data_IF_507582756449
#
_entry.id   IF_507582756449
#
_cell.length_a   1.000
_cell.length_b   1.000
_cell.length_c   1.000
_cell.angle_alpha   90.00
_cell.angle_beta   90.00
_cell.angle_gamma   90.00
#
_symmetry.space_group_name_H-M   'P 1'
#
loop_
_entity.id
_entity.type
_entity.pdbx_description
1 polymer ?
#
# COMPACT_ATOMS: atom_id res chain seq x y z
N UNK A 1 16.88 18.09 -10.24
CA UNK A 1 15.76 18.66 -10.11
C UNK A 1 15.14 17.25 -9.75
N UNK A 2 14.24 16.70 -9.14
CA UNK A 2 14.13 15.15 -9.02
C UNK A 2 12.68 15.45 -9.17
N UNK A 3 11.59 14.55 -10.23
CA UNK A 3 10.35 14.62 -10.64
C UNK A 3 9.67 14.06 -9.04
N UNK A 4 8.32 14.68 -9.25
CA UNK A 4 7.21 13.50 -8.39
C UNK A 4 7.31 12.19 -8.23
N UNK A 5 7.48 11.72 -9.58
CA UNK A 5 7.92 10.35 -8.97
C UNK A 5 8.51 9.51 -8.89
N UNK A 6 10.31 10.13 -9.15
CA UNK A 6 10.78 9.68 -8.58
C UNK A 6 11.28 9.99 -7.07
N UNK A 7 10.84 10.89 -6.32
CA UNK A 7 10.53 10.94 -5.05
C UNK A 7 9.22 10.11 -4.72
N UNK A 8 8.32 9.15 -5.10
CA UNK A 8 8.03 8.39 -4.83
C UNK A 8 8.33 6.73 -4.62
N UNK A 9 9.16 6.35 -5.63
CA UNK A 9 10.08 5.49 -6.09
C UNK A 9 10.98 5.50 -4.81
N UNK A 10 12.15 6.77 -5.26
CA UNK A 10 12.68 6.38 -3.72
C UNK A 10 12.38 6.30 -2.24
N UNK A 11 11.41 6.93 -2.26
CA UNK A 11 10.63 6.67 -0.84
C UNK A 11 10.12 5.09 -0.99
N UNK A 12 9.95 5.08 -1.88
CA UNK A 12 9.03 3.10 -1.55
C UNK A 12 10.80 2.39 -1.66
N UNK A 13 11.47 2.77 -1.84
CA UNK A 13 12.26 1.65 -2.04
C UNK A 13 13.38 1.64 -0.57
N UNK A 14 13.48 3.26 0.28
CA UNK A 14 13.99 2.94 1.83
C UNK A 14 13.17 2.70 2.42
N UNK A 15 11.53 2.41 2.01
CA UNK A 15 10.56 2.04 3.27
C UNK A 15 11.08 0.24 2.58
N UNK A 16 10.85 -0.11 1.85
CA UNK A 16 11.07 -1.65 1.58
C UNK A 16 12.42 -1.73 2.60
N UNK A 17 13.52 -0.80 2.47
CA UNK A 17 14.89 -1.64 3.09
C UNK A 17 14.66 -1.49 4.20
N UNK A 18 13.99 -0.45 4.73
CA UNK A 18 13.56 0.03 6.22
C UNK A 18 12.98 -1.28 7.02
N UNK A 19 11.97 -1.68 6.55
CA UNK A 19 11.19 -2.59 6.70
C UNK A 19 11.55 -4.21 6.82
N UNK A 20 12.59 -4.27 5.57
CA UNK A 20 13.56 -5.70 5.49
C UNK A 20 14.39 -5.64 6.96
N UNK A 21 15.12 -4.42 6.94
CA UNK A 21 15.82 -4.67 8.23
C UNK A 21 15.52 -4.64 9.73
N UNK A 22 14.20 -4.27 9.91
CA UNK A 22 13.56 -4.36 11.07
C UNK A 22 13.00 -5.66 11.03
N UNK A 23 12.53 -5.91 10.36
CA UNK A 23 12.29 -8.09 10.30
C UNK A 23 13.01 -8.46 10.35
N UNK A 24 14.39 -8.36 9.91
CA UNK A 24 15.81 -9.05 10.06
C UNK A 24 15.77 -9.99 8.92
N UNK A 25 14.75 -9.68 7.51
CA UNK A 25 14.63 -10.67 6.31
C UNK A 25 15.35 -10.07 5.39
N UNK A 26 15.57 -10.48 3.88
CA UNK A 26 16.05 -10.19 3.32
C UNK A 26 16.03 -8.93 2.16
N UNK A 27 16.81 -8.18 3.32
CA UNK A 27 16.63 -6.21 2.38
C UNK A 27 16.27 -6.08 1.42
N UNK A 28 16.79 -6.98 0.21
CA UNK A 28 16.30 -6.78 -1.39
C UNK A 28 14.61 -7.11 -1.89
N UNK A 29 14.42 -8.07 -0.88
CA UNK A 29 13.24 -8.86 -1.01
C UNK A 29 11.88 -7.47 -0.62
N UNK A 30 12.04 -7.20 0.61
CA UNK A 30 11.13 -6.19 0.79
C UNK A 30 11.25 -5.07 0.05
N UNK A 31 12.24 -4.34 -0.22
CA UNK A 31 12.42 -3.04 -1.31
C UNK A 31 12.01 -3.37 -2.96
N UNK A 32 12.38 -4.49 -3.25
CA UNK A 32 11.68 -4.94 -4.52
C UNK A 32 9.68 -5.04 -4.74
N UNK A 33 8.87 -5.73 -3.60
CA UNK A 33 7.50 -5.70 -2.72
C UNK A 33 6.77 -4.49 -3.47
N UNK A 34 7.81 -3.47 -2.38
CA UNK A 34 7.28 -2.29 -2.12
C UNK A 34 7.37 -1.33 -3.36
N UNK A 35 8.50 -1.56 -4.61
CA UNK A 35 8.37 -1.47 -5.56
C UNK A 35 7.25 -1.65 -6.46
N UNK A 36 7.21 -2.44 -6.90
CA UNK A 36 6.01 -3.30 -7.76
C UNK A 36 4.46 -2.65 -6.70
N UNK A 37 4.85 -3.13 -5.67
CA UNK A 37 3.55 -2.36 -5.01
C UNK A 37 2.78 -0.67 -5.31
N UNK A 38 3.92 -0.15 -5.54
CA UNK A 38 4.09 1.58 -6.00
C UNK A 38 4.12 1.91 -7.07
N UNK A 39 4.47 0.72 -8.06
CA UNK A 39 3.69 0.92 -9.50
C UNK A 39 2.48 0.84 -10.02
N UNK A 40 1.79 -0.38 -9.01
CA UNK A 40 0.76 -0.80 -9.53
C UNK A 40 -0.25 0.01 -8.73
N UNK A 41 0.34 0.78 -7.79
CA UNK A 41 -0.95 1.44 -7.13
C UNK A 41 -0.50 2.75 -8.35
N UNK A 42 0.18 3.21 -8.82
CA UNK A 42 0.58 4.43 -9.76
C UNK A 42 -0.65 4.39 -10.29
N UNK A 43 -0.44 2.78 -11.39
CA UNK A 43 -1.21 2.06 -12.63
C UNK A 43 -2.79 2.38 -12.38
N UNK A 44 -3.20 1.95 -11.17
CA UNK A 44 -4.32 2.05 -10.77
C UNK A 44 -5.33 2.91 -10.23
N UNK A 45 -4.07 4.08 -9.80
CA UNK A 45 -5.00 5.49 -9.66
C UNK A 45 -5.33 6.33 -10.67
N UNK A 46 -4.63 6.11 -11.87
CA UNK A 46 -5.22 6.82 -12.90
C UNK A 46 -6.47 5.93 -13.87
N UNK A 47 -6.61 4.72 -13.15
CA UNK A 47 -8.02 4.01 -13.18
C UNK A 47 -9.43 4.49 -13.06
N UNK A 48 -10.42 5.14 -13.45
CA UNK A 48 -11.75 5.04 -13.12
C UNK A 48 -12.42 3.82 -11.88
N UNK A 49 -11.31 2.77 -11.66
CA UNK A 49 -11.85 1.80 -10.60
C UNK A 49 -11.02 2.32 -9.15
N UNK A 50 -10.43 3.35 -9.42
CA UNK A 50 -9.44 3.62 -7.94
C UNK A 50 -10.57 4.27 -7.32
N UNK A 51 -11.47 4.87 -8.03
CA UNK A 51 -12.61 5.48 -6.97
C UNK A 51 -13.79 4.86 -6.05
N UNK A 52 -13.63 3.16 -6.57
CA UNK A 52 -14.34 2.49 -5.22
C UNK A 52 -13.55 1.82 -4.52
N UNK A 53 -13.94 2.13 -3.10
CA UNK A 53 -13.28 1.35 -2.33
C UNK A 53 -13.42 0.23 -2.24
N UNK A 54 -14.01 -0.88 -2.32
CA UNK A 54 -14.49 -2.22 -2.53
C UNK A 54 -13.32 -2.82 -3.70
N UNK A 55 -13.13 -1.77 -4.88
CA UNK A 55 -12.33 -2.09 -5.68
C UNK A 55 -10.77 -2.06 -5.38
N UNK A 56 -10.28 -1.24 -4.61
CA UNK A 56 -9.11 -0.80 -3.95
C UNK A 56 -8.82 -1.65 -2.57
N UNK A 57 -9.89 -2.34 -1.75
CA UNK A 57 -9.95 -3.25 -1.14
C UNK A 57 -9.71 -5.16 -1.64
N UNK A 58 -10.15 -5.23 -2.29
CA UNK A 58 -10.18 -6.50 -3.31
C UNK A 58 -8.69 -6.56 -3.94
N UNK A 59 -8.30 -5.48 -4.83
CA UNK A 59 -6.60 -5.82 -4.87
C UNK A 59 -6.04 -5.10 -3.95
N UNK A 60 -5.80 -4.52 -2.66
CA UNK A 60 -5.03 -4.83 -1.82
C UNK A 60 -5.24 -6.10 -1.36
N UNK A 61 -6.37 -7.16 -0.96
CA UNK A 61 -6.09 -7.94 -0.81
C UNK A 61 -5.49 -9.00 -1.60
N UNK A 62 -5.82 -9.07 -3.04
CA UNK A 62 -5.01 -9.82 -4.05
C UNK A 62 -3.30 -9.74 -3.94
N UNK A 63 -2.95 -8.47 -3.47
CA UNK A 63 -1.86 -7.70 -3.70
C UNK A 63 -0.86 -8.93 -2.18
N UNK A 64 -1.84 -8.88 -0.93
CA UNK A 64 -1.06 -9.60 -0.12
C UNK A 64 -1.06 -11.04 -0.20
N UNK A 65 -2.33 -11.52 -0.43
CA UNK A 65 -1.84 -12.81 -1.44
C UNK A 65 -0.94 -13.40 -2.09
N UNK A 66 -0.90 -12.65 -2.93
CA UNK A 66 0.30 -12.66 -3.97
C UNK A 66 2.02 -12.44 -3.32
N UNK A 67 2.13 -11.53 -2.13
CA UNK A 67 3.29 -11.32 -1.83
C UNK A 67 3.45 -12.82 -0.76
N UNK A 68 2.27 -13.32 -0.05
CA UNK A 68 2.35 -14.47 0.89
C UNK A 68 2.37 -15.62 -0.15
N UNK A 69 2.40 -15.90 -1.19
CA UNK A 69 2.41 -17.04 -2.43
C UNK A 69 3.95 -16.48 -2.65
N UNK A 70 4.55 -15.53 -2.84
CA UNK A 70 6.31 -15.28 -3.01
C UNK A 70 6.90 -15.41 -1.87
N UNK A 71 6.37 -15.44 -0.70
CA UNK A 71 7.03 -15.39 0.68
C UNK A 71 7.33 -16.51 0.90
N UNK A 72 6.30 -17.52 0.55
CA UNK A 72 6.26 -19.23 0.76
C UNK A 72 7.13 -19.66 -0.60
N UNK A 73 6.88 -19.34 -1.37
CA UNK A 73 7.75 -19.96 -2.69
C UNK A 73 9.74 -19.53 -2.53
N UNK A 74 9.79 -18.68 -1.73
CA UNK A 74 11.43 -18.19 -2.00
C UNK A 74 11.97 -18.27 -0.44
N UNK A 75 11.41 -18.04 0.61
CA UNK A 75 11.62 -18.23 2.15
C UNK A 75 11.19 -19.66 2.41
N UNK A 76 10.12 -20.14 2.18
CA UNK A 76 9.49 -21.55 2.53
C UNK A 76 8.70 -21.06 3.60
N UNK A 77 8.44 -20.16 4.30
CA UNK A 77 7.40 -19.05 5.26
C UNK A 77 6.27 -19.87 4.68
N UNK A 78 5.25 -20.50 6.37
CA UNK A 78 4.26 -20.62 6.35
C UNK A 78 2.91 -20.28 5.94
N UNK A 79 1.96 -20.42 4.76
CA UNK A 79 0.87 -19.62 4.71
C UNK A 79 -0.22 -19.02 5.69
N UNK A 80 -0.11 -17.84 6.60
CA UNK A 80 -1.15 -17.64 7.65
C UNK A 80 -2.29 -16.68 6.97
N UNK A 81 -3.27 -17.34 6.73
CA UNK A 81 -4.61 -16.46 6.16
C UNK A 81 -4.86 -16.00 7.18
N UNK A 82 -4.74 -16.45 8.39
CA UNK A 82 -5.31 -14.84 9.51
C UNK A 82 -4.43 -14.04 9.22
N UNK A 83 -3.05 -13.56 9.06
CA UNK A 83 -2.25 -12.78 9.25
C UNK A 83 -2.81 -11.69 8.05
N UNK A 84 -3.28 -12.09 6.75
CA UNK A 84 -3.52 -11.73 5.33
C UNK A 84 -5.27 -11.46 5.76
N UNK A 85 -6.04 -11.83 6.29
CA UNK A 85 -7.09 -11.10 6.37
C UNK A 85 -7.15 -9.75 7.68
N UNK A 86 -6.13 -9.83 8.46
CA UNK A 86 -5.80 -9.04 9.34
C UNK A 86 -5.32 -7.59 8.67
N UNK A 87 -4.43 -8.04 7.87
CA UNK A 87 -3.79 -6.87 6.87
C UNK A 87 -4.99 -5.93 6.07
N UNK A 88 -5.73 -7.16 5.73
CA UNK A 88 -6.34 -6.19 4.74
C UNK A 88 -7.31 -5.96 5.47
N UNK A 89 -8.06 -5.98 6.17
CA UNK A 89 -9.12 -5.25 7.28
C UNK A 89 -8.52 -4.07 7.87
N UNK A 90 -7.12 -3.98 7.77
CA UNK A 90 -6.03 -3.10 8.68
C UNK A 90 -6.12 -1.89 7.42
N UNK A 91 -5.98 -2.26 6.33
CA UNK A 91 -5.83 -1.29 4.97
C UNK A 91 -7.18 -0.91 4.65
N UNK A 92 -8.46 -1.31 4.80
CA UNK A 92 -9.54 -0.84 4.50
C UNK A 92 -9.76 -0.13 5.48
N UNK A 93 -9.49 -0.50 6.94
CA UNK A 93 -9.80 0.74 7.68
C UNK A 93 -9.30 2.14 7.82
N UNK A 94 -8.01 1.96 7.27
CA UNK A 94 -6.72 3.31 6.87
C UNK A 94 -7.40 3.87 5.71
N UNK A 95 -8.10 3.00 4.73
CA UNK A 95 -8.49 3.73 3.52
C UNK A 95 -9.68 4.67 3.87
N UNK A 96 -10.52 4.17 4.95
CA UNK A 96 -11.89 4.60 4.69
C UNK A 96 -11.65 6.04 5.81
N UNK A 97 -10.78 5.91 6.86
CA UNK A 97 -10.11 6.84 7.47
C UNK A 97 -9.13 8.05 6.61
N UNK A 98 -8.87 7.51 5.79
CA UNK A 98 -7.90 8.32 4.91
C UNK A 98 -9.05 9.15 4.03
N UNK A 99 -10.25 8.28 3.56
CA UNK A 99 -11.02 9.23 2.90
C UNK A 99 -11.98 9.92 3.66
N UNK A 100 -12.21 9.72 4.72
CA UNK A 100 -12.99 10.40 5.83
C UNK A 100 -12.36 12.05 6.07
N UNK A 101 -11.22 11.41 6.09
CA UNK A 101 -10.19 12.84 6.71
C UNK A 101 -9.74 13.94 5.25
N UNK A 102 -9.84 13.27 4.09
CA UNK A 102 -9.97 14.50 2.94
C UNK A 102 -11.51 14.74 2.39
N UNK A 103 -12.36 14.24 2.96
CA UNK A 103 -13.84 14.74 2.85
C UNK A 103 -13.54 15.93 3.89
N UNK A 104 -13.10 15.96 4.94
CA UNK A 104 -13.72 16.53 6.57
C UNK A 104 -12.61 17.93 5.94
N UNK A 105 -11.52 17.32 6.20
CA UNK A 105 -10.47 18.68 5.91
C UNK A 105 -9.73 19.69 4.49
N UNK A 106 -9.86 18.76 3.76
CA UNK A 106 -9.22 18.65 2.54
C UNK A 106 -10.16 19.47 1.11
N UNK A 107 -11.57 18.84 1.40
CA UNK A 107 -12.87 19.34 -0.22
C UNK A 107 -13.81 20.32 0.63
N UNK A 108 -13.44 20.55 1.85
CA UNK A 108 -15.19 21.63 2.29
C UNK A 108 -13.95 22.58 2.85
N UNK A 109 -13.43 23.84 1.98
CA UNK A 109 -12.75 24.98 2.81
C UNK A 109 -13.80 25.21 3.67
N UNK A 110 -13.30 25.20 4.84
CA UNK A 110 -14.31 26.34 6.09
C UNK A 110 -14.29 27.43 5.40
N UNK A 111 -15.77 27.70 5.50
CA UNK A 111 -16.53 28.71 4.80
C UNK A 111 -16.19 29.73 6.41
N UNK A 112 -15.37 30.08 6.89
CA UNK A 112 -15.38 31.09 7.33
C UNK A 112 -16.32 32.04 7.49
N UNK A 113 -17.56 32.14 8.52
CA UNK A 113 -18.08 33.38 8.46
C UNK A 113 -17.76 34.06 9.17
N UNK A 114 -18.08 35.02 7.86
CA UNK A 114 -17.68 36.42 8.89
C UNK A 114 -19.27 36.80 9.41
#
# INVERSE_FOLDING_TARGET
>A
MMTKQEHYLTLSFVSGLFLGFLQLINLGFYAIVFLIVSKIAQIFRSSPLSANVFTVSALAGAIFLAVAAVEKLILGISFHYTKIIYETLSALLTCLFIYLWEDRFVSKPLKLRD
#
